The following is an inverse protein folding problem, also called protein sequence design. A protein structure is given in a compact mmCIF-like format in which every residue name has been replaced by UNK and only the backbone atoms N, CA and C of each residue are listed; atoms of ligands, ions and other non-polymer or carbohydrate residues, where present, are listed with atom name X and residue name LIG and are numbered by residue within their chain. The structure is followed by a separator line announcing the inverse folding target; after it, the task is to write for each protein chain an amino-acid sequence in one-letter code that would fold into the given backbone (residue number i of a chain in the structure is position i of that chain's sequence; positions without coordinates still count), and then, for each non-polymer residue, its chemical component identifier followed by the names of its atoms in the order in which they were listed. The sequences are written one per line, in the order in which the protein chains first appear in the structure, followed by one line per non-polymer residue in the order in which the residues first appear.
data_IF_500809338297
#
_entry.id   IF_500809338297
#
_cell.length_a   1.000
_cell.length_b   1.000
_cell.length_c   1.000
_cell.angle_alpha   90.00
_cell.angle_beta   90.00
_cell.angle_gamma   90.00
#
_symmetry.space_group_name_H-M   'P 1'
#
loop_
_entity.id
_entity.type
_entity.pdbx_description
1 polymer ?
#
# COMPACT_ATOMS: atom_id res chain seq x y z
N UNK A 1 4.70 12.72 -14.70
CA UNK A 1 6.81 12.72 -13.90
C UNK A 1 7.11 11.11 -13.76
N UNK A 2 6.42 10.96 -12.51
CA UNK A 2 6.66 9.77 -12.12
C UNK A 2 6.95 8.39 -12.81
N UNK A 3 6.02 8.02 -13.73
CA UNK A 3 6.45 7.01 -14.16
C UNK A 3 7.33 6.71 -15.22
N UNK A 4 7.85 8.56 -16.32
CA UNK A 4 9.54 8.89 -16.82
C UNK A 4 10.31 8.47 -15.70
N UNK A 5 10.42 8.41 -14.90
CA UNK A 5 11.43 8.44 -13.99
C UNK A 5 11.68 6.27 -13.95
N UNK A 6 11.01 6.07 -13.54
CA UNK A 6 10.48 4.22 -13.75
C UNK A 6 9.63 4.06 -12.13
N UNK A 7 8.80 5.01 -11.74
CA UNK A 7 8.22 4.88 -10.55
C UNK A 7 6.74 4.36 -10.60
N UNK A 8 6.48 3.43 -10.19
CA UNK A 8 5.01 3.35 -9.52
C UNK A 8 4.78 3.81 -8.61
N UNK A 9 3.86 4.40 -8.51
CA UNK A 9 3.02 5.05 -7.39
C UNK A 9 1.95 4.15 -6.64
N UNK A 10 1.61 3.43 -6.17
CA UNK A 10 0.67 2.70 -5.71
C UNK A 10 0.01 3.61 -4.69
N UNK A 11 -1.44 3.38 -5.58
CA UNK A 11 -2.34 4.77 -5.30
C UNK A 11 -4.22 3.74 -4.44
N UNK A 12 -3.66 2.85 -3.12
CA UNK A 12 -4.64 2.32 -3.15
C UNK A 12 -4.53 0.90 -3.76
N UNK A 13 -3.47 0.27 -3.88
CA UNK A 13 -3.44 -0.90 -5.03
C UNK A 13 -2.06 -1.79 -3.99
N UNK A 14 -2.49 -2.68 -4.89
CA UNK A 14 -0.78 -3.47 -4.14
C UNK A 14 -0.03 -3.94 -5.80
N UNK A 15 1.04 -4.43 -5.62
CA UNK A 15 2.10 -5.25 -6.29
C UNK A 15 2.38 -6.84 -5.88
N UNK A 16 2.47 -7.58 -6.75
CA UNK A 16 3.27 -8.87 -6.43
C UNK A 16 4.96 -8.50 -6.63
N UNK A 17 5.67 -8.75 -5.69
CA UNK A 17 7.12 -8.91 -5.85
C UNK A 17 7.51 -10.42 -5.63
N UNK A 18 7.92 -11.31 -6.70
CA UNK A 18 8.55 -12.52 -6.75
C UNK A 18 10.42 -12.38 -5.95
N UNK A 19 10.31 -12.99 -5.36
CA UNK A 19 11.72 -13.58 -4.71
C UNK A 19 11.93 -14.71 -4.58
N UNK A 20 13.58 -15.80 -4.84
CA UNK A 20 13.14 -16.48 -4.62
C UNK A 20 12.59 -18.00 -4.40
N UNK A 21 11.63 -17.91 -5.61
CA UNK A 21 10.43 -18.14 -5.77
C UNK A 21 9.19 -18.02 -5.13
N UNK A 22 9.09 -16.80 -3.91
CA UNK A 22 8.32 -16.66 -3.16
C UNK A 22 7.74 -15.54 -3.56
N UNK A 23 6.40 -15.69 -3.34
CA UNK A 23 5.39 -14.24 -3.63
C UNK A 23 5.01 -13.75 -2.33
N UNK A 24 5.10 -11.78 -2.43
CA UNK A 24 4.92 -11.08 -1.67
C UNK A 24 4.03 -9.62 -1.88
N UNK A 25 3.12 -9.82 -1.36
CA UNK A 25 2.81 -8.62 -1.84
C UNK A 25 2.99 -7.38 -1.42
N UNK A 26 3.16 -6.63 -1.68
CA UNK A 26 3.47 -5.08 -1.50
C UNK A 26 2.49 -3.99 -1.80
N UNK A 27 1.35 -3.81 -0.56
CA UNK A 27 0.11 -2.67 -0.85
C UNK A 27 0.55 -1.85 -0.27
N UNK A 28 -0.05 -0.50 -0.95
CA UNK A 28 0.33 0.43 -0.81
C UNK A 28 -0.89 1.52 -0.96
N UNK A 29 -1.19 2.04 0.49
CA UNK A 29 -2.21 3.10 0.44
C UNK A 29 -1.85 4.56 -0.07
N UNK A 30 -2.55 5.52 -0.05
CA UNK A 30 -2.86 6.97 -0.14
C UNK A 30 -2.08 8.01 1.34
N UNK A 31 -2.23 8.64 1.36
CA UNK A 31 -2.46 9.54 2.64
C UNK A 31 -3.46 9.02 3.70
N UNK A 32 -2.76 8.38 4.63
CA UNK A 32 -4.01 8.68 5.88
C UNK A 32 -3.02 8.93 6.86
N UNK A 33 -3.75 9.84 7.77
CA UNK A 33 -3.34 10.52 9.05
C UNK A 33 -4.20 10.46 10.02
N UNK A 34 -3.62 10.19 11.13
CA UNK A 34 -4.64 10.82 12.69
C UNK A 34 -5.10 11.87 12.93
N UNK A 35 -3.95 13.01 12.37
CA UNK A 35 -4.27 14.46 12.86
C UNK A 35 -5.39 15.06 11.91
N UNK A 36 -6.44 15.49 12.52
CA UNK A 36 -7.96 16.00 11.92
C UNK A 36 -7.41 16.93 10.78
N UNK A 37 -6.08 17.34 10.74
CA UNK A 37 -6.13 18.78 9.75
C UNK A 37 -5.26 17.82 8.27
N UNK A 38 -5.22 16.90 8.14
CA UNK A 38 -4.71 16.22 7.14
C UNK A 38 -5.46 15.47 6.29
N UNK A 39 -5.60 15.29 5.14
CA UNK A 39 -6.72 14.61 4.80
C UNK A 39 -6.18 12.95 4.55
N UNK A 40 -7.23 12.29 4.84
CA UNK A 40 -7.28 10.65 4.59
C UNK A 40 -8.22 10.27 2.73
N UNK A 41 -7.37 10.17 2.62
CA UNK A 41 -6.97 9.52 1.22
C UNK A 41 -6.67 7.79 1.29
N UNK A 42 -6.43 7.56 1.87
CA UNK A 42 -6.24 5.65 1.72
C UNK A 42 -6.99 5.11 2.48
N UNK A 43 -7.49 4.07 1.30
CA UNK A 43 -8.44 2.87 1.19
C UNK A 43 -7.44 1.28 1.28
N UNK A 44 -7.64 0.99 2.40
CA UNK A 44 -6.62 0.05 2.74
C UNK A 44 -7.95 -1.60 2.22
N UNK A 45 -9.11 -1.12 2.04
CA UNK A 45 -9.72 -2.50 1.78
C UNK A 45 -9.86 -2.80 0.28
N UNK A 46 -9.60 -1.51 -0.52
CA UNK A 46 -8.88 -1.26 -1.74
C UNK A 46 -7.74 -1.65 -2.28
N UNK A 47 -6.91 -1.25 -1.56
CA UNK A 47 -5.83 -1.71 -1.77
C UNK A 47 -5.38 -3.09 -1.65
N UNK A 48 -6.37 -3.87 -0.49
CA UNK A 48 -5.94 -5.08 -0.22
C UNK A 48 -7.06 -5.95 -0.99
N UNK A 49 -7.71 -5.26 -1.60
CA UNK A 49 -8.27 -6.67 -2.79
C UNK A 49 -7.79 -7.15 -3.68
N UNK A 50 -7.94 -8.67 -3.80
CA UNK A 50 -7.05 -9.31 -4.65
C UNK A 50 -6.07 -9.88 -4.11
N UNK A 51 -5.23 -9.11 -3.00
CA UNK A 51 -4.01 -9.71 -2.39
C UNK A 51 -4.05 -10.57 -1.37
N UNK A 52 -5.35 -10.98 -1.18
CA UNK A 52 -6.07 -11.94 -0.21
C UNK A 52 -5.05 -13.29 -0.05
N UNK A 53 -5.35 -13.55 -1.15
CA UNK A 53 -4.37 -14.87 -1.76
C UNK A 53 -2.87 -15.43 -1.73
N UNK A 54 -2.45 -13.90 -1.22
CA UNK A 54 -0.30 -13.92 -0.96
C UNK A 54 -0.37 -14.33 0.68
N UNK A 55 0.12 -15.68 0.70
CA UNK A 55 0.68 -15.32 2.00
C UNK A 55 1.85 -14.39 2.54
N UNK A 56 2.20 -13.35 2.17
CA UNK A 56 2.91 -12.90 2.90
C UNK A 56 2.88 -11.14 2.25
N UNK A 57 2.71 -10.62 3.30
CA UNK A 57 2.53 -9.34 2.54
C UNK A 57 3.01 -8.22 3.56
N UNK A 58 3.39 -6.85 2.40
CA UNK A 58 3.78 -6.01 3.29
C UNK A 58 3.20 -4.36 3.37
N UNK A 59 2.36 -3.42 4.53
CA UNK A 59 1.90 -2.68 3.46
C UNK A 59 2.46 -1.56 4.06
N UNK A 60 2.54 -0.34 2.92
CA UNK A 60 3.31 0.76 2.81
C UNK A 60 2.21 1.69 3.57
N UNK A 61 2.04 2.31 4.39
CA UNK A 61 1.65 3.54 5.03
C UNK A 61 2.55 4.64 5.38
N UNK A 62 2.10 5.94 4.57
CA UNK A 62 2.51 7.30 4.82
C UNK A 62 2.55 7.85 6.61
N UNK A 63 1.71 7.02 7.34
CA UNK A 63 1.46 7.34 8.72
C UNK A 63 1.52 6.16 9.18
N UNK A 64 2.37 5.97 10.60
CA UNK A 64 2.54 5.00 11.77
C UNK A 64 1.14 4.76 12.56
N UNK A 65 0.67 5.55 12.88
CA UNK A 65 -0.67 5.61 13.80
C UNK A 65 -2.07 4.97 13.00
N UNK A 66 -1.59 4.46 11.77
CA UNK A 66 -2.46 3.56 10.76
C UNK A 66 -2.96 2.00 11.46
N UNK A 67 -1.90 1.67 12.26
CA UNK A 67 -1.81 0.58 13.15
C UNK A 67 -3.00 0.63 14.03
N UNK A 68 -3.43 1.75 14.63
CA UNK A 68 -3.99 1.15 15.75
C UNK A 68 -5.44 2.42 15.72
N UNK A 69 -5.76 2.76 14.25
CA UNK A 69 -7.03 3.76 14.04
C UNK A 69 -8.11 2.53 12.95
#
# INVERSE_FOLDING_TARGET
MHAKLGWRLLWDEHVTIEKDGQQIALIGIQNWSALGNFPKYGNLTKAYAGAEKYPFKILMSHDPTHWDA
#
